data_IF_716031363667
#
_entry.id   IF_716031363667
#
_cell.length_a   1.000
_cell.length_b   1.000
_cell.length_c   1.000
_cell.angle_alpha   90.00
_cell.angle_beta   90.00
_cell.angle_gamma   90.00
#
_symmetry.space_group_name_H-M   'P 1'
#
loop_
_entity.id
_entity.type
_entity.pdbx_description
1 polymer ?
#
# COMPACT_ATOMS: atom_id res chain seq x y z
N UNK A 1 -12.15 -1.05 14.63
CA UNK A 1 -10.95 -1.73 14.63
C UNK A 1 -9.91 -1.86 13.58
N UNK A 2 -10.65 -2.51 12.24
CA UNK A 2 -9.12 -2.06 11.13
C UNK A 2 -9.45 -0.97 9.98
N UNK A 3 -9.97 0.24 10.33
CA UNK A 3 -9.65 1.36 10.32
C UNK A 3 -8.69 2.08 10.38
N UNK A 4 -7.78 1.21 11.43
CA UNK A 4 -6.01 1.50 11.48
C UNK A 4 -5.36 0.93 10.40
N UNK A 5 -5.64 0.02 9.83
CA UNK A 5 -5.18 -0.38 8.70
C UNK A 5 -5.28 -0.20 7.36
N UNK A 6 -6.45 0.96 7.34
CA UNK A 6 -7.17 1.86 6.01
C UNK A 6 -6.29 2.91 6.04
N UNK A 7 -5.85 3.37 7.28
CA UNK A 7 -5.25 4.30 7.38
C UNK A 7 -3.85 4.23 7.08
N UNK A 8 -3.46 3.32 7.85
CA UNK A 8 -1.99 3.53 7.38
C UNK A 8 -1.44 2.87 5.97
N UNK A 9 -2.10 1.66 5.64
CA UNK A 9 -1.75 1.54 4.06
C UNK A 9 -2.38 2.35 2.79
N UNK A 10 -3.15 3.33 3.31
CA UNK A 10 -3.43 4.96 2.54
C UNK A 10 -2.12 5.31 2.86
N UNK A 11 -1.73 6.14 3.93
CA UNK A 11 -0.34 6.25 4.18
C UNK A 11 0.80 5.88 3.98
N UNK A 12 1.00 4.81 4.02
CA UNK A 12 1.96 3.79 2.64
C UNK A 12 1.97 4.08 1.43
N UNK A 13 0.51 4.10 0.61
CA UNK A 13 0.46 4.18 -0.39
C UNK A 13 0.92 5.54 -1.27
N UNK A 14 0.36 7.02 -0.27
CA UNK A 14 1.18 7.83 -0.05
C UNK A 14 2.77 8.35 -0.34
N UNK A 15 3.38 7.80 0.73
CA UNK A 15 4.76 7.21 0.83
C UNK A 15 5.25 7.06 -0.27
N UNK A 16 4.50 5.94 -0.92
CA UNK A 16 5.49 5.27 -2.05
C UNK A 16 5.00 6.22 -3.04
N UNK A 17 4.03 6.81 -3.75
CA UNK A 17 3.81 8.19 -4.81
C UNK A 17 4.99 9.49 -4.05
N UNK A 18 4.89 10.04 -3.35
CA UNK A 18 5.97 10.58 -2.62
C UNK A 18 7.67 10.91 -2.77
N UNK A 19 7.90 8.86 -3.17
CA UNK A 19 9.22 8.52 -3.05
C UNK A 19 9.83 9.47 -4.26
N UNK A 20 11.16 9.15 -3.68
CA UNK A 20 12.30 9.48 -4.75
C UNK A 20 12.65 9.15 -5.98
N UNK A 21 11.86 7.79 -6.18
CA UNK A 21 11.29 7.10 -7.96
C UNK A 21 10.72 8.56 -8.60
N UNK A 22 10.11 9.30 -8.20
CA UNK A 22 8.76 10.25 -9.03
C UNK A 22 7.53 9.75 -8.94
N UNK A 23 6.79 10.20 -8.87
CA UNK A 23 5.07 9.95 -8.93
C UNK A 23 4.42 9.17 -9.72
N UNK A 24 4.86 9.27 -10.89
CA UNK A 24 4.87 8.29 -12.12
C UNK A 24 5.48 6.89 -11.62
N UNK A 25 6.44 6.95 -11.36
CA UNK A 25 7.24 5.44 -11.08
C UNK A 25 5.95 5.29 -9.47
N UNK A 26 6.41 5.67 -8.62
CA UNK A 26 5.54 5.58 -7.42
C UNK A 26 4.01 5.30 -7.39
N UNK A 27 3.31 5.16 -8.74
CA UNK A 27 1.96 5.13 -9.04
C UNK A 27 2.30 3.93 -9.21
N UNK A 28 3.07 3.58 -10.66
CA UNK A 28 3.22 1.84 -11.26
C UNK A 28 3.49 0.89 -9.91
N UNK A 29 4.62 1.31 -8.79
CA UNK A 29 4.69 0.57 -7.95
C UNK A 29 3.44 0.01 -6.46
N UNK A 30 2.75 1.28 -6.63
CA UNK A 30 1.49 0.90 -5.47
C UNK A 30 0.52 -0.01 -6.61
N UNK A 31 0.57 0.03 -7.80
CA UNK A 31 -0.48 -0.24 -8.68
C UNK A 31 0.14 -2.09 -8.55
N UNK A 32 1.53 -2.09 -8.95
CA UNK A 32 2.02 -3.65 -8.74
C UNK A 32 2.09 -4.26 -7.25
N UNK A 33 2.14 -3.56 -6.62
CA UNK A 33 1.91 -3.94 -5.16
C UNK A 33 0.42 -4.38 -4.71
N UNK A 34 -0.49 -3.67 -5.48
CA UNK A 34 -1.96 -4.02 -5.29
C UNK A 34 -2.39 -5.31 -6.16
N UNK A 35 -1.85 -5.42 -7.26
CA UNK A 35 -1.96 -6.66 -8.12
C UNK A 35 -1.10 -7.72 -7.51
N UNK A 36 -0.09 -7.78 -6.82
CA UNK A 36 0.53 -9.01 -6.12
C UNK A 36 0.02 -8.84 -4.91
N UNK A 37 -0.26 -8.43 -4.40
CA UNK A 37 -1.55 -9.02 -2.72
C UNK A 37 -2.68 -9.32 -2.66
N UNK A 38 -3.34 -8.79 -3.87
CA UNK A 38 -4.70 -8.94 -3.63
C UNK A 38 -5.51 -10.26 -4.06
N UNK A 39 -4.34 -10.97 -5.29
CA UNK A 39 -4.08 -12.91 -5.34
C UNK A 39 -4.00 -13.55 -4.62
N UNK A 40 -3.84 -12.79 -3.15
CA UNK A 40 -3.16 -13.80 -2.30
C UNK A 40 -4.49 -14.21 -1.03
N UNK A 41 -5.13 -15.22 -1.19
CA UNK A 41 -6.12 -15.84 -0.45
C UNK A 41 -5.96 -16.49 1.04
N UNK A 42 -4.49 -17.00 1.32
CA UNK A 42 -4.10 -16.76 2.58
C UNK A 42 -3.57 -16.14 3.26
N UNK A 43 -3.72 -15.85 4.58
CA UNK A 43 -2.97 -14.87 5.77
C UNK A 43 -1.52 -14.66 5.67
N UNK A 44 -0.93 -15.99 5.35
CA UNK A 44 0.49 -16.07 5.22
C UNK A 44 1.14 -15.50 4.55
N UNK A 45 0.42 -15.76 3.10
CA UNK A 45 1.03 -15.62 1.90
C UNK A 45 0.94 -14.00 1.63
N UNK A 46 -0.62 -13.07 2.13
CA UNK A 46 -0.67 -12.10 1.78
C UNK A 46 0.32 -11.00 2.62
N UNK A 47 0.64 -11.52 3.62
CA UNK A 47 1.05 -10.82 4.65
C UNK A 47 3.03 -11.05 4.52
N UNK A 48 3.43 -12.38 4.00
CA UNK A 48 4.39 -12.23 3.59
C UNK A 48 5.28 -11.19 2.17
N UNK A 49 4.29 -10.93 1.18
CA UNK A 49 4.83 -10.44 0.11
C UNK A 49 4.35 -9.38 0.63
N UNK A 50 3.40 -8.51 1.19
CA UNK A 50 3.11 -7.38 1.78
C UNK A 50 4.58 -7.08 2.37
N UNK A 51 4.79 -7.28 3.20
CA UNK A 51 6.41 -7.27 3.57
C UNK A 51 7.26 -7.16 2.82
N UNK A 52 7.60 -7.85 2.37
CA UNK A 52 8.56 -8.22 1.22
C UNK A 52 8.76 -7.13 0.47
N UNK A 53 7.56 -6.64 -0.17
CA UNK A 53 7.69 -5.45 -0.79
C UNK A 53 7.81 -4.17 -0.49
N UNK A 54 7.47 -4.06 0.48
CA UNK A 54 7.50 -2.52 1.34
C UNK A 54 8.99 -2.87 1.93
N UNK A 55 8.98 -3.55 2.23
CA UNK A 55 10.79 -3.44 2.39
C UNK A 55 11.62 -3.63 1.16
N UNK A 56 11.38 -3.82 -0.10
CA UNK A 56 12.12 -3.91 -1.11
C UNK A 56 11.58 -2.07 -1.70
N UNK A 57 10.61 -1.74 -1.62
CA UNK A 57 9.95 -0.30 -1.84
C UNK A 57 10.78 0.63 -0.43
N UNK A 58 11.10 0.49 0.59
CA UNK A 58 11.82 1.22 1.59
C UNK A 58 13.21 0.99 1.43
N UNK A 59 14.15 -0.01 1.13
CA UNK A 59 15.22 -0.36 1.15
C UNK A 59 15.88 -0.14 -0.22
N UNK A 60 15.27 0.03 -1.49
CA UNK A 60 16.03 0.11 -2.53
C UNK A 60 16.39 1.98 -2.86
N UNK A 61 17.79 1.43 -2.80
CA UNK A 61 17.98 3.26 -3.00
C UNK A 61 17.63 4.17 -4.15
N UNK A 62 17.33 3.32 -5.49
CA UNK A 62 16.40 4.27 -6.17
C UNK A 62 14.78 4.71 -5.81
N UNK A 63 14.48 4.56 -4.61
CA UNK A 63 13.17 4.35 -4.45
C UNK A 63 13.04 5.07 -3.09
N UNK A 64 13.55 4.43 -2.11
CA UNK A 64 13.91 5.09 -1.17
C UNK A 64 12.55 5.45 -0.45
N UNK A 65 11.07 4.33 -0.62
CA UNK A 65 9.82 5.45 -0.13
C UNK A 65 9.69 5.66 1.57
N UNK A 66 9.35 6.75 2.11
CA UNK A 66 9.34 6.70 3.17
C UNK A 66 8.12 6.38 4.17
N UNK A 67 8.10 5.28 3.76
CA UNK A 67 6.68 4.28 4.61
C UNK A 67 7.43 3.57 6.12
N UNK A 68 6.39 3.33 7.03
CA UNK A 68 6.41 2.49 7.93
C UNK A 68 6.04 1.37 8.24
N UNK A 69 6.58 0.14 8.34
CA UNK A 69 5.80 -1.03 8.73
C UNK A 69 4.86 -1.25 9.79
N UNK A 70 3.78 -1.42 9.63
CA UNK A 70 3.22 -1.65 10.90
C UNK A 70 3.23 -3.44 11.56
N UNK A 71 3.82 -3.24 12.75
CA UNK A 71 4.03 -4.53 13.41
C UNK A 71 2.88 -5.38 13.82
N UNK A 72 2.18 -4.77 14.11
CA UNK A 72 1.29 -6.20 14.53
C UNK A 72 0.24 -6.11 13.82
N UNK A 73 0.72 -5.87 12.15
CA UNK A 73 0.43 -6.91 10.96
C UNK A 73 0.35 -8.24 10.94
N UNK A 74 1.84 -7.98 11.53
CA UNK A 74 2.76 -9.39 10.97
C UNK A 74 1.90 -10.64 12.13
N UNK A 75 1.63 -9.79 12.96
CA UNK A 75 0.95 -10.56 14.30
C UNK A 75 0.08 -12.11 13.66
N UNK A 76 0.91 -12.60 13.05
CA UNK A 76 -0.29 -13.68 12.39
C UNK A 76 -0.87 -14.69 12.73
N UNK A 77 -1.10 -14.98 14.20
CA UNK A 77 -2.28 -15.45 15.04
C UNK A 77 -3.32 -14.97 15.01
N UNK A 78 -3.52 -13.49 14.87
CA UNK A 78 -4.63 -12.59 15.04
C UNK A 78 -5.89 -12.58 13.65
N UNK A 79 -5.04 -13.60 12.65
CA UNK A 79 -5.76 -13.29 10.82
C UNK A 79 -6.39 -14.21 10.65
N UNK A 80 -7.16 -14.83 11.18
CA UNK A 80 -8.04 -16.23 10.66
C UNK A 80 -9.38 -15.34 10.37
N UNK A 81 -9.99 -16.30 9.42
CA UNK A 81 -11.53 -16.45 8.86
C UNK A 81 -12.17 -15.03 8.28
N UNK A 82 -13.01 -14.56 8.84
CA UNK A 82 -13.29 -13.38 8.30
C UNK A 82 -12.57 -11.84 8.82
N UNK A 83 -11.75 -11.92 9.70
CA UNK A 83 -10.60 -11.29 9.98
C UNK A 83 -9.79 -10.88 9.38
N UNK A 84 -8.92 -11.74 8.80
CA UNK A 84 -8.04 -11.72 7.79
C UNK A 84 -8.88 -11.21 6.32
N UNK A 85 -10.24 -10.90 5.63
CA UNK A 85 -10.97 -10.80 4.64
C UNK A 85 -11.36 -8.84 4.83
N UNK A 86 -11.32 -8.73 6.20
CA UNK A 86 -11.92 -7.66 6.66
C UNK A 86 -10.38 -6.74 6.97
N UNK A 87 -9.04 -7.27 6.88
CA UNK A 87 -7.84 -6.90 7.11
C UNK A 87 -7.24 -6.68 6.01
N UNK A 88 -7.33 -7.80 4.96
CA UNK A 88 -7.37 -7.95 3.20
C UNK A 88 -7.59 -6.73 2.75
N UNK A 89 -9.22 -6.22 2.81
CA UNK A 89 -10.20 -5.18 2.15
C UNK A 89 -9.68 -3.25 2.77
N UNK A 90 -9.17 -3.61 4.01
CA UNK A 90 -8.94 -2.88 4.83
C UNK A 90 -7.68 -1.95 4.06
N UNK A 91 -6.69 -2.83 3.86
CA UNK A 91 -5.53 -3.09 3.13
C UNK A 91 -5.13 -2.12 1.69
N UNK A 92 -6.09 -3.10 0.71
CA UNK A 92 -6.15 -2.89 -0.29
C UNK A 92 -6.97 -0.94 -0.79
N UNK A 93 -8.32 -1.02 -0.13
CA UNK A 93 -9.25 -0.04 -0.50
C UNK A 93 -8.23 1.08 0.25
N UNK A 94 -7.40 1.30 1.40
CA UNK A 94 -6.58 1.88 1.57
C UNK A 94 -5.43 2.61 0.48
N UNK A 95 -4.83 1.28 -0.08
CA UNK A 95 -3.66 1.52 -1.38
C UNK A 95 -4.34 2.31 -2.76
N UNK A 96 -5.59 1.81 -2.57
CA UNK A 96 -6.25 2.27 -3.79
C UNK A 96 -6.87 3.61 -3.64
N UNK A 97 -7.34 3.91 -2.61
CA UNK A 97 -7.34 5.13 -2.36
C UNK A 97 -6.42 6.41 -2.42
N UNK A 98 -5.30 5.68 -2.25
CA UNK A 98 -3.94 6.23 -2.35
C UNK A 98 -3.73 6.72 -4.00
N UNK A 99 -4.09 6.05 -4.77
CA UNK A 99 -3.60 6.14 -5.83
C UNK A 99 -4.99 6.86 -6.72
N UNK A 100 -6.12 7.05 -6.47
CA UNK A 100 -6.95 7.72 -6.75
C UNK A 100 -6.72 8.75 -6.41
N UNK A 101 -6.18 9.65 -5.64
CA UNK A 101 -5.89 10.84 -4.74
C UNK A 101 -4.82 11.22 -5.62
N UNK A 102 -3.76 10.30 -6.04
CA UNK A 102 -2.87 11.04 -6.67
C UNK A 102 -3.34 11.52 -7.94
N UNK A 103 -4.15 10.48 -8.61
CA UNK A 103 -4.77 10.57 -9.95
C UNK A 103 -5.53 12.06 -10.01
N UNK A 104 -6.63 12.32 -8.93
CA UNK A 104 -7.55 13.74 -9.23
C UNK A 104 -6.19 14.91 -8.97
N UNK A 105 -5.54 14.70 -7.80
CA UNK A 105 -4.50 16.15 -8.29
C UNK A 105 -3.92 16.26 -9.01
N UNK A 106 -3.96 15.24 -10.07
CA UNK A 106 -3.03 15.64 -11.71
C UNK A 106 -4.01 16.47 -12.31
N UNK A 107 -5.40 15.77 -12.27
CA UNK A 107 -6.27 16.48 -13.16
C UNK A 107 -6.55 17.94 -12.84
N UNK A 108 -6.62 18.45 -11.67
CA UNK A 108 -6.98 19.58 -10.91
C UNK A 108 -5.48 20.93 -11.37
N UNK A 109 -4.27 19.83 -11.96
CA UNK A 109 -3.30 20.97 -12.06
C UNK A 109 -3.00 21.18 -13.60
N UNK A 110 -4.27 20.76 -14.25
CA UNK A 110 -3.56 20.78 -16.02
C UNK A 110 -4.49 21.64 -16.77
N UNK A 111 -5.58 22.68 -16.02
CA UNK A 111 -6.72 23.43 -16.52
C UNK A 111 -6.40 25.05 -16.75
N UNK A 112 -4.85 25.00 -16.35
CA UNK A 112 -4.39 26.61 -16.03
C UNK A 112 -3.02 26.54 -17.72
N UNK A 113 -3.34 26.25 -18.52
CA UNK A 113 -2.08 26.98 -19.50
C UNK A 113 -3.42 27.47 -20.87
#
# INVERSE_FOLDING_TARGET
>A
MFEKYFKWSFSTGMGILNAKCGKDKGKELVRKLLFEIRGEDTPGRFLEKLVEKLGEYKTNANIQAPIEILPEIMEKEEWHADKFYYLKASILAGLLNALVSAEQNQKEGGDNE
#
